data_IF_692810405966
#
_entry.id   IF_692810405966
#
_cell.length_a   1.000
_cell.length_b   1.000
_cell.length_c   1.000
_cell.angle_alpha   90.00
_cell.angle_beta   90.00
_cell.angle_gamma   90.00
#
_symmetry.space_group_name_H-M   'P 1'
#
loop_
_entity.id
_entity.type
_entity.pdbx_description
1 polymer ?
#
# COMPACT_ATOMS: atom_id res chain seq x y z
N UNK A 1 65.11 -24.57 -19.36
CA UNK A 1 64.71 -24.73 -17.95
C UNK A 1 63.97 -23.27 -17.76
N UNK A 2 62.31 -23.69 -17.66
CA UNK A 2 61.50 -22.77 -17.23
C UNK A 2 62.20 -22.12 -15.92
N UNK A 3 62.08 -20.54 -16.17
CA UNK A 3 62.78 -20.02 -14.71
C UNK A 3 61.30 -19.67 -13.54
N UNK A 4 61.29 -19.97 -12.20
CA UNK A 4 61.44 -19.96 -11.24
C UNK A 4 60.12 -18.76 -11.08
N UNK A 5 60.34 -17.66 -11.54
CA UNK A 5 59.72 -16.80 -11.20
C UNK A 5 58.04 -16.18 -12.31
N UNK A 6 58.28 -17.44 -13.45
CA UNK A 6 56.68 -16.76 -14.14
C UNK A 6 55.44 -17.79 -13.29
N UNK A 7 55.99 -18.26 -12.71
CA UNK A 7 54.85 -19.83 -12.05
C UNK A 7 54.55 -18.51 -10.74
N UNK A 8 55.04 -18.32 -10.36
CA UNK A 8 54.67 -17.59 -8.63
C UNK A 8 53.71 -16.63 -9.49
N UNK A 9 53.66 -15.56 -10.17
CA UNK A 9 52.71 -14.70 -10.69
C UNK A 9 51.73 -15.31 -11.38
N UNK A 10 52.18 -15.88 -12.13
CA UNK A 10 50.42 -16.89 -12.73
C UNK A 10 49.51 -17.18 -11.79
N UNK A 11 50.61 -18.18 -10.58
CA UNK A 11 49.61 -18.37 -9.05
C UNK A 11 49.36 -17.70 -8.20
N UNK A 12 49.99 -16.40 -8.30
CA UNK A 12 49.14 -14.95 -7.49
C UNK A 12 48.18 -14.21 -8.66
N UNK A 13 48.20 -14.53 -9.56
CA UNK A 13 47.10 -14.09 -10.34
C UNK A 13 45.49 -14.58 -10.24
N UNK A 14 45.98 -16.38 -10.36
CA UNK A 14 44.95 -17.11 -10.31
C UNK A 14 44.10 -17.28 -9.16
N UNK A 15 44.88 -16.46 -7.84
CA UNK A 15 44.54 -16.80 -6.29
C UNK A 15 44.04 -15.40 -6.38
N UNK A 16 44.23 -14.40 -6.72
CA UNK A 16 43.20 -12.94 -6.86
C UNK A 16 42.07 -13.10 -7.55
N UNK A 17 41.93 -13.65 -8.92
CA UNK A 17 40.63 -14.13 -9.61
C UNK A 17 39.99 -15.35 -8.76
N UNK A 18 40.22 -16.32 -8.54
CA UNK A 18 39.69 -16.86 -7.52
C UNK A 18 38.91 -15.98 -5.90
N UNK A 19 39.43 -15.42 -5.26
CA UNK A 19 39.33 -14.18 -4.48
C UNK A 19 38.10 -13.45 -4.69
N UNK A 20 38.63 -12.73 -6.62
CA UNK A 20 37.39 -11.97 -6.35
C UNK A 20 35.83 -12.24 -7.18
N UNK A 21 36.08 -13.50 -7.33
CA UNK A 21 35.22 -14.85 -7.95
C UNK A 21 34.38 -15.12 -7.19
N UNK A 22 34.92 -15.50 -5.63
CA UNK A 22 34.20 -15.82 -4.13
C UNK A 22 33.56 -14.56 -3.70
N UNK A 23 33.91 -13.59 -3.66
CA UNK A 23 33.19 -12.55 -2.92
C UNK A 23 31.62 -12.17 -4.08
N UNK A 24 31.98 -12.49 -5.11
CA UNK A 24 30.85 -12.02 -6.04
C UNK A 24 29.88 -13.03 -6.06
N UNK A 25 30.05 -14.12 -5.55
CA UNK A 25 29.19 -15.20 -5.54
C UNK A 25 28.41 -15.58 -4.32
N UNK A 26 28.58 -15.09 -3.14
CA UNK A 26 27.90 -14.89 -1.87
C UNK A 26 26.87 -14.12 -1.44
N UNK A 27 26.49 -13.21 -2.22
CA UNK A 27 25.54 -11.96 -2.17
C UNK A 27 24.13 -12.46 -2.59
N UNK A 28 23.86 -13.43 -1.40
CA UNK A 28 22.50 -14.24 -1.49
C UNK A 28 21.81 -13.39 -0.90
N UNK A 29 20.91 -12.66 -0.82
CA UNK A 29 19.90 -12.26 -0.21
C UNK A 29 19.17 -12.96 0.43
N UNK A 30 18.77 -13.38 1.71
CA UNK A 30 18.40 -14.53 2.36
C UNK A 30 16.72 -13.90 2.12
N UNK A 31 16.28 -14.28 0.98
CA UNK A 31 14.49 -14.54 1.11
C UNK A 31 14.52 -15.31 2.27
N UNK A 32 13.58 -14.99 3.61
CA UNK A 32 12.97 -15.57 4.78
C UNK A 32 11.50 -15.80 4.48
N UNK A 33 11.39 -17.26 3.94
CA UNK A 33 10.20 -17.52 3.82
C UNK A 33 9.33 -17.93 4.85
N UNK A 34 8.85 -16.46 6.12
CA UNK A 34 8.65 -16.84 7.16
C UNK A 34 6.60 -17.03 6.07
N UNK A 35 6.17 -18.58 6.48
CA UNK A 35 5.11 -18.87 6.59
C UNK A 35 4.55 -18.57 8.10
N UNK A 36 4.16 -17.04 8.52
CA UNK A 36 3.85 -16.41 9.14
C UNK A 36 2.27 -17.30 9.88
N UNK A 37 2.21 -17.96 10.89
CA UNK A 37 1.21 -18.62 11.34
C UNK A 37 0.09 -17.93 11.81
N UNK A 38 0.21 -16.65 11.71
CA UNK A 38 -0.50 -15.40 12.09
C UNK A 38 -1.48 -14.72 10.69
N UNK A 39 -0.88 -15.21 10.00
CA UNK A 39 -1.60 -14.46 8.31
C UNK A 39 -2.87 -14.39 8.04
N UNK A 40 -3.61 -16.12 7.72
CA UNK A 40 -4.64 -16.19 8.01
C UNK A 40 -5.29 -15.44 8.57
N UNK A 41 -5.28 -15.90 10.23
CA UNK A 41 -6.10 -15.36 11.19
C UNK A 41 -5.98 -13.84 11.05
N UNK A 42 -5.31 -12.94 10.62
CA UNK A 42 -4.82 -11.57 10.35
C UNK A 42 -5.68 -11.01 9.40
N UNK A 43 -5.30 -11.60 8.33
CA UNK A 43 -6.74 -11.32 7.09
C UNK A 43 -8.09 -11.95 7.35
N UNK A 44 -8.23 -12.72 8.13
CA UNK A 44 -9.72 -12.92 8.57
C UNK A 44 -10.15 -11.88 9.79
N UNK A 45 -9.82 -11.31 10.57
CA UNK A 45 -9.74 -10.47 11.47
C UNK A 45 -10.30 -9.15 11.01
N UNK A 46 -9.16 -8.49 9.84
CA UNK A 46 -9.03 -7.71 8.96
C UNK A 46 -10.51 -7.26 7.95
N UNK A 47 -10.88 -8.60 7.89
CA UNK A 47 -12.12 -8.64 6.81
C UNK A 47 -13.54 -8.79 7.79
N UNK A 48 -13.51 -9.60 8.95
CA UNK A 48 -14.66 -9.46 9.82
C UNK A 48 -14.54 -7.63 10.39
N UNK A 49 -13.31 -6.99 10.58
CA UNK A 49 -13.56 -5.32 10.98
C UNK A 49 -14.17 -4.88 9.78
N UNK A 50 -13.91 -5.27 8.37
CA UNK A 50 -14.27 -4.26 7.28
C UNK A 50 -15.78 -4.75 7.00
N UNK A 51 -16.46 -5.74 7.34
CA UNK A 51 -17.60 -6.24 7.51
C UNK A 51 -18.65 -5.71 9.04
N UNK A 52 -18.02 -5.20 10.12
CA UNK A 52 -18.82 -4.85 10.80
C UNK A 52 -18.89 -2.91 10.56
N UNK A 53 -17.80 -2.41 9.57
CA UNK A 53 -17.97 -0.95 9.60
C UNK A 53 -18.62 -0.73 8.68
N UNK A 54 -18.63 -1.66 7.85
CA UNK A 54 -19.32 -1.09 6.23
C UNK A 54 -20.90 -0.94 6.45
N UNK A 55 -21.06 -0.28 5.60
CA UNK A 55 -22.77 0.04 6.20
C UNK A 55 -23.80 -0.77 5.03
N UNK A 56 -23.41 -1.09 4.25
CA UNK A 56 -24.08 -2.12 3.05
C UNK A 56 -24.68 -3.45 3.17
N UNK A 57 -26.00 -3.91 3.32
CA UNK A 57 -26.43 -4.90 3.55
C UNK A 57 -25.92 -6.54 3.33
N UNK A 58 -24.71 -6.78 2.43
CA UNK A 58 -24.00 -7.68 2.17
C UNK A 58 -22.58 -7.97 2.92
N UNK A 59 -21.99 -8.95 2.88
CA UNK A 59 -20.46 -9.45 3.11
C UNK A 59 -19.51 -9.09 2.30
N UNK A 60 -18.53 -8.52 2.49
CA UNK A 60 -17.57 -8.91 1.55
C UNK A 60 -16.77 -10.19 2.04
N UNK A 61 -16.03 -10.09 0.49
CA UNK A 61 -15.22 -11.69 1.40
C UNK A 61 -13.70 -10.91 -0.06
N UNK A 62 -13.08 -11.34 0.58
CA UNK A 62 -11.26 -11.30 0.06
C UNK A 62 -11.33 -12.56 -1.83
N UNK A 63 -10.87 -11.26 -2.83
CA UNK A 63 -10.78 -11.94 -4.04
C UNK A 63 -9.27 -12.26 -4.28
N UNK A 64 -8.45 -11.45 -3.64
CA UNK A 64 -6.44 -11.85 -3.60
C UNK A 64 -6.43 -10.86 -2.42
N UNK A 65 -5.05 -11.44 -2.21
CA UNK A 65 -4.48 -11.09 -0.47
C UNK A 65 -3.03 -11.35 -0.78
N UNK A 66 -2.24 -10.61 -0.33
CA UNK A 66 -0.44 -10.98 -0.34
C UNK A 66 -0.13 -10.05 0.84
N UNK A 67 0.97 -10.55 1.47
CA UNK A 67 1.84 -9.93 2.43
C UNK A 67 2.49 -9.11 1.59
N UNK A 68 2.52 -7.71 2.33
CA UNK A 68 3.72 -6.39 1.58
C UNK A 68 4.73 -6.54 2.39
N UNK A 69 4.56 -6.99 3.56
CA UNK A 69 6.07 -6.38 4.98
C UNK A 69 5.55 -7.01 6.19
N UNK A 70 6.61 -7.21 6.78
CA UNK A 70 6.38 -7.99 7.76
C UNK A 70 7.80 -7.22 8.82
N UNK A 71 7.54 -5.81 9.27
CA UNK A 71 8.62 -5.51 10.68
C UNK A 71 8.40 -6.31 11.86
N UNK A 72 9.58 -6.72 11.88
CA UNK A 72 10.28 -7.75 13.49
C UNK A 72 10.46 -6.86 14.22
N UNK A 73 10.10 -6.34 15.27
CA UNK A 73 10.72 -5.84 16.66
C UNK A 73 11.37 -6.83 17.26
N UNK A 74 11.13 -7.83 17.73
CA UNK A 74 11.65 -9.62 18.27
C UNK A 74 11.04 -10.76 17.52
N UNK A 75 11.01 -11.92 18.04
CA UNK A 75 10.94 -13.32 17.88
C UNK A 75 9.42 -12.94 17.41
N UNK A 76 8.40 -12.59 18.87
CA UNK A 76 7.47 -12.78 18.49
C UNK A 76 6.44 -11.49 18.62
N UNK A 77 7.19 -10.60 18.23
CA UNK A 77 6.37 -9.01 18.27
C UNK A 77 6.73 -8.69 17.12
N UNK A 78 6.02 -8.26 16.18
CA UNK A 78 6.02 -8.00 14.47
C UNK A 78 5.09 -7.60 13.80
N UNK A 79 4.75 -6.64 13.23
CA UNK A 79 4.21 -5.95 12.42
C UNK A 79 4.05 -6.27 11.09
N UNK A 80 2.34 -6.82 10.55
CA UNK A 80 1.96 -7.33 9.09
C UNK A 80 1.46 -6.62 8.51
N UNK A 81 2.13 -5.87 7.39
CA UNK A 81 1.32 -5.22 6.19
C UNK A 81 0.55 -6.24 5.16
N UNK A 82 -0.87 -6.22 5.35
CA UNK A 82 -1.69 -6.81 4.20
C UNK A 82 -1.92 -6.03 3.40
N UNK A 83 -1.81 -7.01 1.98
CA UNK A 83 -2.63 -5.92 1.04
C UNK A 83 -3.75 -6.72 0.51
N UNK A 84 -4.86 -6.88 0.38
CA UNK A 84 -5.90 -7.55 -0.31
C UNK A 84 -6.92 -6.78 -1.20
N UNK A 85 -7.61 -7.33 -2.02
CA UNK A 85 -9.01 -6.46 -3.01
C UNK A 85 -10.09 -7.85 -2.18
N UNK A 86 -11.50 -6.93 -1.64
CA UNK A 86 -12.57 -7.17 -1.32
C UNK A 86 -13.35 -6.95 -2.56
N UNK A 87 -14.61 -7.84 -2.74
CA UNK A 87 -15.57 -7.54 -3.46
C UNK A 87 -17.19 -8.04 -2.94
N UNK A 88 -18.54 -7.35 -2.67
CA UNK A 88 -19.36 -7.54 -2.11
C UNK A 88 -19.61 -8.78 -2.63
N UNK A 89 -20.70 -9.50 -2.00
CA UNK A 89 -20.95 -10.95 -2.05
C UNK A 89 -22.31 -11.10 -1.99
N UNK A 90 -23.39 -12.08 -2.23
CA UNK A 90 -24.52 -12.69 -2.44
C UNK A 90 -25.03 -12.45 -0.56
N UNK A 91 -24.00 -13.06 0.12
CA UNK A 91 -24.31 -13.27 1.34
C UNK A 91 -24.74 -11.89 1.71
N UNK A 92 -26.10 -11.85 3.40
CA UNK A 92 -26.00 -10.95 3.57
C UNK A 92 -25.75 -10.99 4.99
N UNK A 93 -25.36 -9.32 5.63
CA UNK A 93 -24.77 -9.74 7.18
C UNK A 93 -25.04 -10.22 8.26
N UNK A 94 -26.60 -10.47 7.96
CA UNK A 94 -27.63 -11.06 8.57
C UNK A 94 -27.42 -13.03 9.28
N UNK A 95 -27.40 -13.03 7.49
CA UNK A 95 -26.92 -14.74 7.29
C UNK A 95 -25.75 -15.58 8.22
N UNK A 96 -25.00 -14.72 9.46
CA UNK A 96 -24.24 -15.44 9.60
C UNK A 96 -23.18 -16.22 9.06
N UNK A 97 -23.55 -16.57 8.26
CA UNK A 97 -22.68 -17.28 6.84
C UNK A 97 -20.85 -16.50 6.89
N UNK A 98 -19.55 -17.27 6.62
CA UNK A 98 -18.53 -17.19 6.40
C UNK A 98 -18.46 -16.40 5.06
N UNK A 99 -17.82 -15.13 5.20
CA UNK A 99 -17.68 -14.47 3.99
C UNK A 99 -16.48 -15.16 3.02
N UNK A 100 -15.91 -16.26 3.45
CA UNK A 100 -14.88 -16.94 2.22
C UNK A 100 -15.92 -18.33 2.01
N UNK A 101 -17.27 -18.37 1.99
CA UNK A 101 -17.84 -19.63 1.49
C UNK A 101 -18.90 -18.79 0.44
N UNK A 102 -18.53 -17.39 0.64
CA UNK A 102 -19.65 -17.37 -0.01
C UNK A 102 -19.03 -16.45 -1.60
N UNK A 103 -20.35 -16.63 -2.40
CA UNK A 103 -20.33 -16.34 -3.56
C UNK A 103 -20.29 -14.68 -3.99
N UNK A 104 -19.49 -14.06 -4.92
CA UNK A 104 -19.17 -13.03 -5.10
C UNK A 104 -20.44 -12.45 -6.01
N UNK A 105 -20.75 -10.98 -5.69
CA UNK A 105 -22.08 -10.58 -6.97
C UNK A 105 -21.16 -10.54 -7.70
N UNK A 106 -22.07 -10.63 -9.75
CA UNK A 106 -21.76 -10.85 -10.52
C UNK A 106 -22.37 -9.39 -11.18
N UNK A 107 -21.83 -8.71 -11.81
CA UNK A 107 -22.66 -7.22 -12.55
C UNK A 107 -21.26 -6.46 -12.61
N UNK A 108 -21.91 -4.96 -13.89
CA UNK A 108 -21.45 -4.33 -14.30
C UNK A 108 -20.82 -3.22 -12.93
N UNK A 109 -21.53 -2.95 -12.08
CA UNK A 109 -21.45 -1.93 -10.54
C UNK A 109 -20.93 -2.83 -9.64
N UNK A 110 -20.82 -3.92 -9.51
CA UNK A 110 -20.05 -4.37 -8.05
C UNK A 110 -18.20 -4.22 -7.82
N UNK A 111 -18.22 -3.15 -7.50
CA UNK A 111 -16.48 -2.88 -7.67
C UNK A 111 -15.75 -3.57 -6.77
N UNK A 112 -14.40 -3.29 -7.09
CA UNK A 112 -13.62 -4.15 -6.55
C UNK A 112 -12.95 -2.99 -5.65
N UNK A 113 -12.43 -3.28 -4.07
CA UNK A 113 -11.91 -2.09 -3.47
C UNK A 113 -10.49 -3.24 -3.09
N UNK A 114 -9.59 -2.07 -3.20
CA UNK A 114 -7.98 -2.03 -2.66
C UNK A 114 -7.91 -2.10 -1.04
N UNK A 115 -7.61 -3.24 -0.30
CA UNK A 115 -7.38 -2.80 1.12
C UNK A 115 -6.20 -2.62 1.88
N UNK A 116 -5.62 -1.79 2.69
CA UNK A 116 -4.51 -2.18 3.21
C UNK A 116 -4.74 -2.21 4.96
N UNK A 117 -4.20 -3.44 5.23
CA UNK A 117 -4.67 -3.95 6.53
C UNK A 117 -3.18 -3.75 7.03
N UNK A 118 -2.49 -3.13 8.47
CA UNK A 118 -1.64 -2.89 9.51
C UNK A 118 -2.07 -3.97 10.48
N UNK A 119 -1.58 -4.92 11.03
CA UNK A 119 -1.67 -6.02 12.03
C UNK A 119 -0.78 -5.77 12.79
N UNK A 120 -0.60 -5.21 14.59
CA UNK A 120 0.42 -5.21 15.41
C UNK A 120 0.39 -6.70 16.42
N UNK A 121 1.35 -7.67 15.65
CA UNK A 121 1.00 -9.22 16.70
C UNK A 121 2.26 -9.05 17.90
N UNK A 122 1.80 -9.48 19.22
CA UNK A 122 2.60 -10.04 20.20
C UNK A 122 2.85 -11.06 21.01
N UNK A 123 3.26 -11.86 21.20
CA UNK A 123 3.14 -12.76 21.82
C UNK A 123 1.99 -13.96 21.13
N UNK A 124 2.19 -13.72 19.68
CA UNK A 124 1.48 -14.64 18.36
C UNK A 124 -0.23 -14.42 18.60
N UNK A 125 -0.39 -13.24 19.24
CA UNK A 125 -2.02 -12.73 19.72
C UNK A 125 -1.65 -11.32 18.83
N UNK A 126 -3.25 -10.84 18.09
CA UNK A 126 -3.05 -9.52 17.34
C UNK A 126 -3.78 -8.85 18.75
N UNK A 127 -2.91 -7.77 18.82
CA UNK A 127 -2.83 -6.61 19.96
C UNK A 127 -3.62 -5.31 19.10
N UNK A 128 -3.20 -4.74 18.00
CA UNK A 128 -4.31 -3.68 17.24
C UNK A 128 -4.06 -4.41 15.87
N UNK A 129 -5.37 -3.18 15.33
CA UNK A 129 -5.13 -3.51 13.85
C UNK A 129 -6.04 -2.45 13.79
N UNK A 130 -5.25 -1.76 12.12
CA UNK A 130 -6.06 -0.88 11.27
C UNK A 130 -6.13 -1.36 10.21
N UNK A 131 -7.48 -1.20 9.44
CA UNK A 131 -7.71 -1.35 8.11
C UNK A 131 -8.09 -0.24 7.32
N UNK A 132 -7.70 0.13 6.25
CA UNK A 132 -7.86 1.44 5.13
C UNK A 132 -8.41 0.44 3.80
N UNK A 133 -9.43 0.96 3.32
CA UNK A 133 -9.64 0.29 1.58
C UNK A 133 -9.82 2.05 0.86
N UNK A 134 -9.98 1.71 -0.12
CA UNK A 134 -9.63 2.60 -1.21
C UNK A 134 -10.45 2.21 -2.77
N UNK A 135 -11.60 2.64 -3.05
CA UNK A 135 -12.28 2.45 -4.23
C UNK A 135 -11.66 2.29 -5.69
N UNK A 136 -11.35 1.76 -6.19
CA UNK A 136 -11.00 2.31 -7.78
C UNK A 136 -11.83 2.91 -8.61
N UNK A 137 -12.23 4.16 -8.03
CA UNK A 137 -12.89 4.68 -9.09
C UNK A 137 -11.85 5.41 -9.99
N UNK A 138 -11.06 5.12 -11.07
CA UNK A 138 -11.08 6.00 -11.80
C UNK A 138 -12.13 6.92 -12.25
N UNK A 139 -11.82 8.02 -11.66
CA UNK A 139 -12.35 9.39 -11.72
C UNK A 139 -11.59 10.82 -11.04
N UNK A 140 -10.89 11.28 -12.49
CA UNK A 140 -10.77 12.93 -11.99
C UNK A 140 -10.27 13.65 -11.22
N UNK A 141 -8.93 14.05 -11.70
CA UNK A 141 -8.54 15.12 -11.01
C UNK A 141 -9.48 16.24 -11.26
N UNK A 142 -9.83 16.36 -9.54
CA UNK A 142 -10.05 18.05 -9.68
C UNK A 142 -9.20 18.91 -8.74
N UNK A 143 -9.50 20.00 -9.91
CA UNK A 143 -9.07 21.39 -9.98
C UNK A 143 -9.18 22.16 -9.10
N UNK A 144 -8.84 22.28 -7.68
CA UNK A 144 -9.05 23.27 -6.82
C UNK A 144 -9.10 24.69 -7.27
N UNK A 145 -10.21 25.26 -7.23
CA UNK A 145 -10.78 26.54 -7.53
C UNK A 145 -11.03 27.00 -6.13
N UNK A 146 -10.20 27.56 -5.99
CA UNK A 146 -9.46 28.63 -4.70
C UNK A 146 -10.21 30.12 -5.74
N UNK A 147 -10.63 31.37 -5.44
CA UNK A 147 -10.70 32.76 -6.01
C UNK A 147 -12.29 32.30 -6.54
N UNK A 148 -13.20 32.89 -5.33
CA UNK A 148 -14.17 33.29 -5.56
C UNK A 148 -15.28 33.80 -4.58
N UNK A 149 -14.97 34.58 -3.50
CA UNK A 149 -16.41 35.47 -2.49
C UNK A 149 -14.90 36.39 -1.70
N UNK A 150 -14.54 37.39 -2.46
CA UNK A 150 -14.46 38.36 -1.55
C UNK A 150 -14.47 39.79 -2.64
N UNK A 151 -16.06 40.38 -3.24
CA UNK A 151 -15.69 41.78 -3.76
C UNK A 151 -16.20 42.71 -2.33
N UNK A 152 -15.51 42.97 -1.58
CA UNK A 152 -15.44 43.94 -0.97
C UNK A 152 -15.04 45.28 -1.69
N UNK A 153 -16.17 46.58 -1.93
CA UNK A 153 -15.58 47.39 -2.56
C UNK A 153 -14.22 48.49 -1.85
N UNK A 154 -13.55 48.61 -2.64
CA UNK A 154 -12.51 49.82 -2.07
C UNK A 154 -12.36 50.61 -3.08
N UNK A 155 -12.88 51.58 -3.41
CA UNK A 155 -13.02 52.90 -4.20
C UNK A 155 -11.54 53.22 -4.67
N UNK A 156 -10.78 53.33 -5.36
CA UNK A 156 -9.95 53.66 -6.24
C UNK A 156 -9.80 55.62 -6.58
N UNK A 157 -9.59 56.57 -5.46
CA UNK A 157 -9.04 57.68 -5.86
C UNK A 157 -8.14 58.26 -7.07
N UNK A 158 -8.62 58.16 -8.31
CA UNK A 158 -7.85 58.31 -9.30
C UNK A 158 -8.26 59.90 -9.70
N UNK A 159 -7.26 60.35 -8.84
CA UNK A 159 -7.26 61.75 -9.53
C UNK A 159 -6.02 61.88 -10.30
N UNK A 160 -6.35 62.17 -11.60
CA UNK A 160 -5.33 62.31 -12.40
C UNK A 160 -6.07 62.85 -14.10
N UNK A 161 -6.28 64.43 -14.25
CA UNK A 161 -6.79 65.11 -15.35
C UNK A 161 -6.86 65.03 -16.60
N UNK A 162 -7.99 65.56 -17.27
CA UNK A 162 -7.94 65.79 -18.55
C UNK A 162 -9.24 65.99 -19.22
N UNK A 163 -10.14 66.78 -19.50
CA UNK A 163 -10.35 67.60 -20.16
C UNK A 163 -11.68 68.25 -20.24
N UNK A 164 -11.71 69.84 -21.07
CA UNK A 164 -12.57 71.31 -20.57
C UNK A 164 -13.66 71.10 -21.81
N UNK A 165 -14.65 70.61 -21.67
CA UNK A 165 -15.74 71.24 -22.48
C UNK A 165 -17.57 71.48 -21.71
N UNK A 166 -18.42 72.23 -21.96
CA UNK A 166 -18.28 73.66 -22.20
C UNK A 166 -19.91 73.89 -21.68
N UNK A 167 -19.81 75.56 -21.71
CA UNK A 167 -20.78 76.22 -21.00
C UNK A 167 -22.08 76.05 -22.16
N UNK A 168 -23.54 76.09 -21.43
CA UNK A 168 -23.91 77.58 -20.93
C UNK A 168 -23.92 77.91 -19.40
#
# INVERSE_FOLDING_TARGET
>A
GKRPGDFDRHTMRILIFVFTLSIFSCSGIPVYDYELPVTEEALNASIARINSQSRGPNLYGVVRSHVRSVDMWNSNDYKLVLQFSIRETVCTKVSGRDPFTCDFKIGPFVPTAFCRSVVVVSEEQIVNMVVQCHQDMSSSESISSEEMMHMQIMNPNRLGSGHSEGKP
#
